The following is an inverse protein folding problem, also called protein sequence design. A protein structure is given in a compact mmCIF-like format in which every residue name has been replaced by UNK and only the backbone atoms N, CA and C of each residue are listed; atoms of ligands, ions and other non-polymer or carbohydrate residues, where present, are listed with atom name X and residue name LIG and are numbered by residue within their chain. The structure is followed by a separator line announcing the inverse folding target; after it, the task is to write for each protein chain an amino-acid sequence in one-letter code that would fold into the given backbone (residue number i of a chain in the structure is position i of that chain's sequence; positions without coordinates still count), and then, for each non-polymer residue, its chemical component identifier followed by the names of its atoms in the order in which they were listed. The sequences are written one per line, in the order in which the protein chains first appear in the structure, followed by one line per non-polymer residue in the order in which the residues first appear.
data_IF_584615171610
#
_entry.id   IF_584615171610
#
_cell.length_a   1.000
_cell.length_b   1.000
_cell.length_c   1.000
_cell.angle_alpha   90.00
_cell.angle_beta   90.00
_cell.angle_gamma   90.00
#
_symmetry.space_group_name_H-M   'P 1'
#
loop_
_entity.id
_entity.type
_entity.pdbx_description
1 polymer ?
#
# COMPACT_ATOMS: atom_id res chain seq x y z
N UNK A 1 -10.06 16.98 -5.31
CA UNK A 1 -9.98 16.07 -3.67
C UNK A 1 -8.76 16.41 -3.01
N UNK A 2 -8.55 16.41 -1.82
CA UNK A 2 -7.34 16.43 -0.65
C UNK A 2 -7.38 14.54 -0.75
N UNK A 3 -6.07 14.43 -0.99
CA UNK A 3 -5.10 12.83 -0.85
C UNK A 3 -4.48 12.88 0.20
N UNK A 4 -4.50 12.14 1.07
CA UNK A 4 -3.09 12.12 2.09
C UNK A 4 -3.20 10.73 1.64
N UNK A 5 -1.64 10.89 1.16
CA UNK A 5 -0.65 9.03 1.11
C UNK A 5 0.42 8.87 2.03
N UNK A 6 0.04 7.76 2.77
CA UNK A 6 0.47 7.53 4.14
C UNK A 6 1.54 6.19 3.50
N UNK A 7 2.85 6.32 3.59
CA UNK A 7 3.79 5.39 3.35
C UNK A 7 5.23 5.86 2.94
N UNK A 8 6.31 5.02 3.02
CA UNK A 8 7.72 5.11 2.47
C UNK A 8 7.84 5.29 1.37
N UNK A 9 8.89 5.74 0.28
CA UNK A 9 9.54 5.93 -0.51
C UNK A 9 9.57 4.07 -1.34
N UNK A 10 8.40 4.31 -2.67
CA UNK A 10 8.66 3.75 -3.24
C UNK A 10 8.53 3.78 -5.07
N UNK A 11 8.30 3.25 -6.36
CA UNK A 11 7.70 3.84 -7.60
C UNK A 11 5.95 4.27 -6.94
N UNK A 12 4.93 3.38 -7.27
CA UNK A 12 3.92 3.39 -6.55
C UNK A 12 3.70 4.49 -5.79
N UNK A 13 4.03 5.17 -4.79
CA UNK A 13 3.65 6.00 -4.44
C UNK A 13 4.19 6.87 -5.18
N UNK A 14 5.10 7.39 -5.94
CA UNK A 14 5.42 8.58 -6.88
C UNK A 14 4.71 8.65 -7.96
N UNK A 15 4.00 7.18 -8.32
CA UNK A 15 2.95 7.01 -9.38
C UNK A 15 1.73 7.72 -9.34
N UNK A 16 1.05 7.41 -8.42
CA UNK A 16 0.25 8.04 -7.43
C UNK A 16 0.06 9.63 -7.41
N UNK A 17 1.38 9.98 -6.75
CA UNK A 17 1.44 11.59 -6.40
C UNK A 17 1.31 11.87 -7.94
N UNK A 18 2.00 11.58 -8.67
CA UNK A 18 1.81 12.04 -10.17
C UNK A 18 0.39 12.00 -11.03
N UNK A 19 -0.34 10.75 -10.63
CA UNK A 19 -1.50 11.05 -11.31
C UNK A 19 -2.80 11.27 -10.45
N UNK A 20 -2.41 11.80 -9.35
CA UNK A 20 -3.64 13.19 -8.89
C UNK A 20 -3.13 14.15 -8.92
N UNK A 21 -2.03 14.21 -9.02
CA UNK A 21 -1.71 15.88 -9.26
C UNK A 21 -2.25 16.28 -10.93
N UNK A 22 -2.27 15.40 -12.00
CA UNK A 22 -2.38 15.34 -13.08
C UNK A 22 -3.86 15.22 -13.43
N UNK A 23 -4.58 15.00 -12.53
CA UNK A 23 -6.27 15.33 -12.37
C UNK A 23 -6.71 16.20 -11.67
N UNK A 24 -5.99 17.16 -10.79
CA UNK A 24 -6.06 18.32 -10.29
C UNK A 24 -6.17 17.88 -8.82
N UNK A 25 -5.49 16.96 -8.15
CA UNK A 25 -5.44 16.85 -6.98
C UNK A 25 -4.99 17.25 -5.89
N UNK A 26 -4.84 17.47 -4.44
CA UNK A 26 -4.46 17.99 -3.61
C UNK A 26 -3.66 16.84 -2.95
N UNK A 27 -1.87 16.79 -3.39
CA UNK A 27 -1.87 15.70 -2.48
C UNK A 27 -0.76 15.76 -1.16
N UNK A 28 -1.23 15.32 0.03
CA UNK A 28 -0.22 15.28 0.83
C UNK A 28 0.65 14.03 1.39
N UNK A 29 1.87 13.69 1.93
CA UNK A 29 2.39 12.79 1.53
C UNK A 29 2.80 12.43 3.46
N UNK A 30 2.49 12.02 4.43
CA UNK A 30 2.79 10.92 5.58
C UNK A 30 4.03 10.30 5.40
N UNK A 31 5.44 10.02 6.04
CA UNK A 31 6.36 8.98 5.23
C UNK A 31 7.35 9.22 6.71
N UNK A 32 7.40 8.26 7.28
CA UNK A 32 8.42 7.95 8.22
C UNK A 32 10.22 8.27 7.87
N UNK A 33 10.16 7.71 6.20
CA UNK A 33 11.36 8.13 6.10
C UNK A 33 12.22 9.76 6.09
N UNK A 34 13.49 10.11 6.55
CA UNK A 34 14.07 11.05 6.07
C UNK A 34 13.52 11.99 4.85
N UNK A 35 12.98 12.87 4.99
CA UNK A 35 12.64 13.71 3.21
C UNK A 35 14.00 14.13 2.84
N UNK A 36 14.13 13.96 1.15
CA UNK A 36 14.73 14.42 0.50
C UNK A 36 14.23 14.83 -0.34
N UNK A 37 14.26 16.73 0.01
CA UNK A 37 13.29 17.64 -0.16
C UNK A 37 13.33 17.22 -2.10
N UNK A 38 14.12 17.04 -2.86
CA UNK A 38 14.23 16.77 -4.29
C UNK A 38 13.73 15.76 -4.64
N UNK A 39 12.92 14.33 -3.50
CA UNK A 39 11.97 13.53 -4.09
C UNK A 39 10.93 13.59 -4.44
N UNK A 40 10.42 14.75 -3.46
CA UNK A 40 9.00 15.08 -3.31
C UNK A 40 8.00 16.05 -3.53
N UNK A 41 9.06 17.08 -4.47
CA UNK A 41 8.82 18.73 -4.90
C UNK A 41 7.18 18.71 -5.22
N UNK A 42 6.59 17.90 -5.73
CA UNK A 42 5.50 17.42 -6.83
C UNK A 42 4.09 17.30 -5.27
N UNK A 43 4.65 17.14 -4.21
CA UNK A 43 3.40 17.05 -2.73
C UNK A 43 3.07 18.52 -2.69
N UNK A 44 2.02 18.91 -1.96
CA UNK A 44 1.34 19.86 -1.28
C UNK A 44 1.79 20.19 -0.35
N UNK A 45 2.12 19.14 0.71
CA UNK A 45 3.04 19.44 2.01
C UNK A 45 3.77 17.99 2.16
N UNK A 46 4.29 17.52 2.92
CA UNK A 46 4.86 16.07 3.20
C UNK A 46 5.52 16.78 5.17
N UNK A 47 4.89 14.90 5.41
CA UNK A 47 4.70 15.21 6.93
C UNK A 47 5.99 14.08 6.91
N UNK A 48 7.09 14.27 8.33
CA UNK A 48 7.96 13.47 8.23
C UNK A 48 7.77 13.42 10.18
N UNK A 49 7.44 11.93 10.24
CA UNK A 49 7.45 11.48 11.80
C UNK A 49 7.68 9.82 11.58
N UNK A 50 7.95 9.50 12.64
CA UNK A 50 6.98 8.38 13.45
C UNK A 50 5.29 8.29 13.52
N UNK A 51 5.16 7.14 12.73
CA UNK A 51 3.53 7.36 12.89
C UNK A 51 3.11 6.66 14.60
N UNK A 52 3.22 8.00 15.04
CA UNK A 52 2.75 8.41 16.43
C UNK A 52 1.38 8.52 16.67
N UNK A 53 0.70 8.46 17.54
CA UNK A 53 -0.73 8.25 17.86
C UNK A 53 -1.18 9.88 17.77
N UNK A 54 -0.48 10.59 18.69
CA UNK A 54 -0.77 12.13 19.13
C UNK A 54 -0.59 12.94 18.07
N UNK A 55 0.57 12.77 17.21
CA UNK A 55 0.59 13.92 16.16
C UNK A 55 -0.06 13.55 14.66
N UNK A 56 -0.71 12.19 14.49
CA UNK A 56 -1.69 11.69 13.82
C UNK A 56 -2.61 12.52 13.27
N UNK A 57 -3.17 12.84 14.68
CA UNK A 57 -4.81 12.83 14.15
C UNK A 57 -4.42 14.83 14.23
N UNK A 58 -3.81 15.45 14.84
CA UNK A 58 -3.19 16.56 14.45
C UNK A 58 -2.85 16.73 12.98
N UNK A 59 -2.50 15.93 12.34
CA UNK A 59 -1.60 16.33 10.66
C UNK A 59 -3.22 15.52 9.90
N UNK A 60 -4.10 14.53 9.91
CA UNK A 60 -5.69 14.14 9.65
C UNK A 60 -6.45 15.45 9.73
N UNK A 61 -6.63 16.03 10.73
CA UNK A 61 -7.32 16.88 11.46
C UNK A 61 -6.98 18.32 10.32
N UNK A 62 -5.16 18.76 10.30
CA UNK A 62 -4.92 19.58 9.25
C UNK A 62 -5.31 19.40 7.76
N UNK A 63 -4.91 18.10 7.37
CA UNK A 63 -5.32 17.86 5.73
C UNK A 63 -6.63 17.52 5.09
N UNK A 64 -7.25 17.68 6.33
CA UNK A 64 -9.01 17.39 6.23
C UNK A 64 -8.97 16.59 4.55
N UNK A 65 -8.55 15.05 4.91
CA UNK A 65 -8.44 14.93 3.68
C UNK A 65 -10.12 13.76 3.37
N UNK A 66 -10.10 14.25 1.92
CA UNK A 66 -11.60 13.40 1.23
C UNK A 66 -10.96 11.77 0.97
N UNK A 67 -9.63 11.08 0.94
CA UNK A 67 -9.31 10.19 0.44
C UNK A 67 -7.99 9.80 1.38
N UNK A 68 -7.75 8.84 2.35
CA UNK A 68 -6.55 8.45 3.07
C UNK A 68 -5.51 7.41 2.35
N UNK A 69 -4.67 7.04 1.53
CA UNK A 69 -4.46 6.07 1.01
C UNK A 69 -3.14 4.99 2.04
N UNK A 70 -3.46 4.01 2.58
CA UNK A 70 -2.04 3.43 3.69
C UNK A 70 -1.31 2.83 2.58
N UNK A 71 -0.04 2.76 1.85
CA UNK A 71 0.49 1.76 1.48
C UNK A 71 0.73 0.53 1.31
N UNK A 72 0.67 0.20 2.97
CA UNK A 72 0.99 -1.09 3.32
C UNK A 72 1.63 -2.49 3.07
N UNK A 73 1.00 -3.05 2.31
CA UNK A 73 2.15 -4.12 1.74
C UNK A 73 3.44 -3.56 1.09
N UNK A 74 3.11 -2.29 0.42
CA UNK A 74 4.08 -1.39 -0.50
C UNK A 74 4.86 -0.45 0.63
N UNK A 75 4.68 -0.59 1.52
CA UNK A 75 5.38 0.84 3.04
C UNK A 75 6.96 0.48 2.74
N UNK A 76 7.41 1.21 2.52
CA UNK A 76 9.46 0.64 2.25
C UNK A 76 9.24 1.20 3.90
N UNK A 77 8.83 1.52 4.48
CA UNK A 77 9.07 1.89 6.42
C UNK A 77 9.78 0.65 7.03
N UNK A 78 8.64 -0.04 6.38
CA UNK A 78 8.90 -1.59 6.76
C UNK A 78 9.90 -2.64 6.56
N UNK A 79 10.26 -3.30 7.05
CA UNK A 79 11.69 -4.41 7.20
C UNK A 79 10.56 -5.66 6.79
N UNK A 80 9.83 -6.21 6.27
CA UNK A 80 8.68 -7.13 5.87
C UNK A 80 9.03 -8.44 6.32
N UNK A 81 10.39 -8.99 6.52
CA UNK A 81 11.32 -10.10 6.08
C UNK A 81 11.43 -10.22 7.96
N UNK A 82 11.16 -9.27 8.63
CA UNK A 82 11.66 -9.00 10.41
C UNK A 82 10.43 -9.24 11.08
N UNK A 83 10.45 -10.24 11.56
CA UNK A 83 9.69 -10.54 13.04
C UNK A 83 9.10 -9.70 13.66
N UNK A 84 9.96 -9.19 14.66
CA UNK A 84 9.60 -8.25 15.10
C UNK A 84 9.17 -6.63 14.12
N UNK A 85 8.74 -6.40 13.32
CA UNK A 85 8.10 -5.93 12.32
C UNK A 85 6.82 -5.65 13.12
N UNK A 86 5.91 -6.72 12.86
CA UNK A 86 5.05 -7.16 12.58
C UNK A 86 4.36 -6.23 14.19
N UNK A 87 4.48 -6.25 15.17
CA UNK A 87 3.82 -5.40 16.30
C UNK A 87 4.12 -3.84 15.64
N UNK A 88 5.45 -3.00 15.13
CA UNK A 88 4.78 -1.97 14.29
C UNK A 88 4.24 -1.37 13.57
N UNK A 89 3.52 -2.60 12.48
CA UNK A 89 2.72 -2.75 11.60
C UNK A 89 1.25 -2.79 11.85
N UNK A 90 1.13 -3.10 12.66
CA UNK A 90 0.09 -3.22 13.59
C UNK A 90 -0.33 -2.06 14.61
N UNK A 91 0.01 -1.62 14.72
CA UNK A 91 0.41 -0.57 16.26
C UNK A 91 -0.19 0.75 15.31
N UNK A 92 0.65 1.02 14.57
CA UNK A 92 0.85 2.19 13.32
C UNK A 92 -0.18 2.24 12.37
N UNK A 93 -0.81 1.05 11.92
CA UNK A 93 -1.80 1.26 10.99
C UNK A 93 -3.26 1.23 12.04
N UNK A 94 -3.28 1.17 13.40
CA UNK A 94 -4.24 0.89 14.54
C UNK A 94 -4.13 2.47 14.28
N UNK A 95 -3.50 2.86 14.89
CA UNK A 95 -2.95 4.42 15.12
C UNK A 95 -3.94 5.32 13.74
N UNK A 96 -3.34 5.02 12.58
CA UNK A 96 -3.78 5.72 11.25
C UNK A 96 -5.58 5.23 11.52
N UNK A 97 -6.16 4.30 12.00
CA UNK A 97 -7.54 3.93 11.60
C UNK A 97 -8.07 4.80 12.97
N UNK A 98 -7.52 4.75 13.65
CA UNK A 98 -8.54 5.50 14.93
C UNK A 98 -8.30 6.69 14.55
N UNK A 99 -7.43 7.82 14.10
CA UNK A 99 -7.34 8.98 13.89
C UNK A 99 -8.01 9.41 13.07
N UNK A 100 -8.37 8.38 11.46
CA UNK A 100 -9.35 8.89 10.46
C UNK A 100 -10.60 8.87 11.14
N UNK A 101 -11.23 7.64 12.24
CA UNK A 101 -12.26 7.41 12.83
C UNK A 101 -12.73 8.49 13.76
N UNK A 102 -11.60 9.10 14.55
CA UNK A 102 -11.95 10.07 15.55
C UNK A 102 -12.51 11.21 14.60
N UNK A 103 -12.01 11.74 13.66
CA UNK A 103 -12.07 12.77 12.52
C UNK A 103 -13.27 12.54 11.92
N UNK A 104 -13.59 11.66 11.61
CA UNK A 104 -14.79 11.22 10.47
C UNK A 104 -14.49 11.28 9.15
N UNK A 105 -13.13 11.61 8.73
CA UNK A 105 -12.47 12.26 7.40
C UNK A 105 -12.76 10.67 6.26
N UNK A 106 -13.32 11.14 5.03
CA UNK A 106 -13.44 10.60 3.97
C UNK A 106 -12.87 9.15 4.62
N UNK A 107 -12.98 8.55 2.84
CA UNK A 107 -12.22 6.97 2.60
C UNK A 107 -11.15 6.73 2.85
N UNK A 108 -10.65 5.53 3.20
CA UNK A 108 -9.52 4.88 3.88
C UNK A 108 -9.31 3.88 2.61
N UNK A 109 -8.16 3.74 1.76
CA UNK A 109 -7.56 2.85 0.94
C UNK A 109 -6.37 2.17 1.98
N UNK A 110 -6.42 0.38 1.77
CA UNK A 110 -5.33 -0.19 1.75
C UNK A 110 -5.20 -0.68 1.52
N UNK A 111 -3.56 -0.93 0.90
CA UNK A 111 -3.34 -1.80 0.02
C UNK A 111 -2.54 -2.76 0.44
N UNK A 112 -2.91 -3.89 -0.06
CA UNK A 112 -2.65 -5.17 0.64
C UNK A 112 -2.02 -6.23 -0.52
N UNK A 113 -1.66 -7.54 -0.46
CA UNK A 113 -1.12 -8.06 -1.36
C UNK A 113 -1.50 -9.39 -1.85
N UNK A 114 -1.71 -9.86 -2.62
CA UNK A 114 -2.33 -11.41 -3.27
C UNK A 114 -0.93 -12.29 -2.10
N UNK A 115 -0.16 -12.07 -1.32
CA UNK A 115 0.74 -12.92 -0.71
C UNK A 115 -0.71 -13.52 0.77
N UNK A 116 -1.45 -12.82 0.70
CA UNK A 116 -2.58 -13.30 1.97
C UNK A 116 -2.31 -15.06 1.71
N UNK A 117 -2.55 -14.71 0.37
CA UNK A 117 -3.16 -16.42 -0.35
C UNK A 117 -1.90 -17.11 -0.39
N UNK A 118 -0.97 -16.66 -0.49
CA UNK A 118 0.15 -17.75 -0.47
C UNK A 118 -0.05 -19.06 0.39
N UNK A 119 -0.49 -20.10 -0.64
CA UNK A 119 -0.14 -21.74 -0.01
C UNK A 119 -0.80 -22.52 -1.22
N UNK A 120 -1.12 -23.77 -0.87
CA UNK A 120 -1.65 -24.98 -1.33
C UNK A 120 -2.99 -24.76 -1.74
N UNK A 121 -3.40 -24.30 -2.91
CA UNK A 121 -4.23 -23.82 -3.59
C UNK A 121 -4.72 -24.63 -4.68
N UNK A 122 -6.07 -25.93 -4.82
CA UNK A 122 -6.61 -26.59 -5.64
C UNK A 122 -7.45 -25.98 -7.01
N UNK A 123 -7.89 -24.56 -6.31
CA UNK A 123 -8.70 -24.08 -7.22
C UNK A 123 -8.40 -22.93 -7.46
N UNK A 124 -8.66 -21.73 -8.35
CA UNK A 124 -8.74 -20.61 -8.66
C UNK A 124 -8.63 -19.34 -7.49
N UNK A 125 -7.88 -18.82 -7.08
CA UNK A 125 -8.24 -17.96 -6.04
C UNK A 125 -9.05 -16.74 -6.15
N UNK A 126 -10.67 -16.65 -5.53
CA UNK A 126 -11.24 -15.79 -5.27
C UNK A 126 -11.20 -14.57 -3.93
N UNK A 127 -11.80 -14.17 -4.05
CA UNK A 127 -11.29 -12.83 -3.30
C UNK A 127 -12.17 -13.35 -1.74
N UNK A 128 -12.97 -13.96 -1.63
CA UNK A 128 -13.58 -15.00 -0.50
C UNK A 128 -12.64 -16.25 -0.28
N UNK A 129 -11.86 -16.40 -0.84
CA UNK A 129 -10.89 -17.65 -0.77
C UNK A 129 -10.08 -17.63 0.52
N UNK A 130 -9.59 -18.83 1.74
CA UNK A 130 -9.01 -18.56 2.66
C UNK A 130 -8.13 -17.83 3.14
N UNK A 131 -7.48 -16.99 3.55
CA UNK A 131 -6.19 -16.39 3.94
C UNK A 131 -5.32 -17.46 4.44
N UNK A 132 -4.48 -18.14 3.57
CA UNK A 132 -3.41 -19.10 4.07
C UNK A 132 -1.87 -18.88 3.66
N UNK A 133 -1.27 -17.46 3.66
CA UNK A 133 -0.61 -16.68 3.24
C UNK A 133 0.61 -17.57 4.20
N UNK A 134 1.79 -18.18 3.49
CA UNK A 134 3.11 -18.57 4.92
C UNK A 134 4.03 -17.66 4.43
N UNK A 135 4.41 -17.86 5.68
CA UNK A 135 5.45 -16.83 6.20
C UNK A 135 5.55 -15.42 6.89
N UNK A 136 6.40 -14.56 7.34
CA UNK A 136 5.89 -13.74 8.05
C UNK A 136 5.50 -12.19 7.51
N UNK A 137 5.70 -11.77 6.08
CA UNK A 137 5.06 -10.78 5.41
C UNK A 137 3.83 -11.48 5.35
N UNK A 138 3.15 -12.26 4.89
CA UNK A 138 1.81 -12.46 4.62
C UNK A 138 1.35 -12.91 5.98
N UNK A 139 1.84 -13.54 7.10
CA UNK A 139 1.43 -13.41 8.29
C UNK A 139 0.93 -11.92 8.44
N UNK A 140 2.14 -11.05 8.92
CA UNK A 140 1.60 -9.59 9.17
C UNK A 140 0.45 -8.50 8.22
N UNK A 141 0.21 -9.45 6.61
CA UNK A 141 -0.93 -9.09 5.79
C UNK A 141 -1.94 -9.20 6.30
N UNK A 142 -2.32 -10.35 6.60
CA UNK A 142 -3.61 -10.89 7.17
C UNK A 142 -4.04 -10.49 8.69
N UNK A 143 -3.01 -10.05 9.49
CA UNK A 143 -3.44 -9.59 10.63
C UNK A 143 -3.99 -7.97 10.57
N UNK A 144 -3.14 -7.30 9.39
CA UNK A 144 -3.72 -5.80 9.20
C UNK A 144 -4.90 -5.87 8.24
N UNK A 145 -5.12 -6.71 7.56
CA UNK A 145 -6.62 -6.98 6.78
C UNK A 145 -7.63 -7.29 7.70
N UNK A 146 -7.41 -8.44 8.76
CA UNK A 146 -8.57 -8.09 9.85
C UNK A 146 -8.72 -7.07 10.73
N UNK A 147 -7.39 -6.05 11.08
CA UNK A 147 -7.54 -4.86 11.47
C UNK A 147 -8.69 -3.81 10.79
N UNK A 148 -8.37 -3.62 9.38
CA UNK A 148 -9.09 -3.04 8.62
C UNK A 148 -10.69 -3.71 8.77
N UNK A 149 -10.90 -4.69 8.17
CA UNK A 149 -12.35 -5.15 8.74
C UNK A 149 -13.06 -5.16 10.25
N UNK A 150 -12.57 -5.01 10.96
CA UNK A 150 -12.51 -4.75 12.40
C UNK A 150 -13.25 -3.52 12.25
N UNK A 151 -11.96 -2.29 12.06
CA UNK A 151 -12.37 -0.84 11.98
C UNK A 151 -13.81 -0.60 10.95
N UNK A 152 -13.95 -1.16 9.97
CA UNK A 152 -14.75 -1.50 8.94
C UNK A 152 -16.62 -1.67 9.98
N UNK A 153 -16.54 -2.85 10.69
CA UNK A 153 -17.66 -3.48 10.85
C UNK A 153 -17.90 -2.49 12.39
N UNK A 154 -17.15 -2.41 12.92
CA UNK A 154 -16.98 -2.24 14.38
C UNK A 154 -17.57 -0.31 14.60
N UNK A 155 -16.67 0.40 13.78
CA UNK A 155 -16.59 1.18 14.21
C UNK A 155 -17.42 2.78 12.54
N UNK A 156 -17.39 1.50 11.90
CA UNK A 156 -18.27 2.43 10.99
C UNK A 156 -17.46 3.35 9.70
N UNK A 157 -16.14 2.36 9.80
CA UNK A 157 -15.08 3.48 8.72
C UNK A 157 -14.60 2.88 7.12
N UNK A 158 -15.49 4.12 6.21
CA UNK A 158 -15.31 3.71 5.02
C UNK A 158 -13.88 3.35 4.43
N UNK A 159 -13.82 2.10 4.31
CA UNK A 159 -12.31 1.55 4.29
C UNK A 159 -12.61 0.33 3.06
N UNK A 160 -11.39 0.39 2.00
CA UNK A 160 -11.45 -0.77 1.16
C UNK A 160 -10.09 -1.14 1.60
N UNK A 161 -10.16 -2.54 1.28
CA UNK A 161 -8.42 -3.48 1.42
C UNK A 161 -8.90 -3.22 -0.16
N UNK A 162 -7.98 -3.21 -0.92
CA UNK A 162 -7.01 -3.76 -2.21
C UNK A 162 -5.87 -4.95 -2.12
N UNK A 163 -5.98 -6.07 -2.62
CA UNK A 163 -5.26 -6.83 -2.53
C UNK A 163 -4.80 -6.79 -4.25
N UNK A 164 -3.00 -6.23 -4.05
CA UNK A 164 -2.92 -5.74 -5.43
C UNK A 164 -1.84 -7.08 -5.71
N UNK A 165 -1.63 -7.96 -6.90
CA UNK A 165 -0.74 -8.90 -7.61
C UNK A 165 0.66 -8.05 -7.13
N UNK A 166 1.70 -8.90 -7.77
CA UNK A 166 3.40 -8.76 -8.09
C UNK A 166 3.35 -7.66 -8.86
N UNK A 167 2.97 -6.07 -8.60
CA UNK A 167 3.40 -5.06 -9.56
C UNK A 167 4.92 -5.52 -10.32
N UNK A 168 4.52 -4.68 -11.29
CA UNK A 168 5.77 -4.63 -12.20
C UNK A 168 5.39 -3.47 -13.21
N UNK A 169 7.20 -2.49 -13.18
CA UNK A 169 6.59 -1.42 -14.24
C UNK A 169 8.24 -1.82 -15.17
N UNK A 170 8.33 -0.70 -15.74
CA UNK A 170 9.57 -0.27 -16.55
C UNK A 170 10.44 0.57 -16.00
N UNK A 171 11.71 -0.22 -15.25
CA UNK A 171 12.25 0.70 -14.65
C UNK A 171 13.35 1.76 -15.71
N UNK A 172 14.13 3.19 -14.91
CA UNK A 172 14.28 3.65 -15.74
C UNK A 172 15.29 3.57 -15.84
N UNK A 173 16.30 2.63 -14.68
CA UNK A 173 17.74 2.29 -14.62
C UNK A 173 17.81 1.19 -14.07
N UNK A 174 18.72 0.39 -14.34
CA UNK A 174 18.82 -1.55 -13.61
C UNK A 174 19.05 -1.49 -12.58
N UNK A 175 19.93 -0.05 -12.09
CA UNK A 175 19.64 -0.12 -10.06
C UNK A 175 17.72 -0.28 -9.65
N UNK A 176 17.22 0.25 -10.57
CA UNK A 176 15.83 0.65 -10.06
C UNK A 176 14.98 -0.81 -10.28
N UNK A 177 15.23 -1.53 -10.60
CA UNK A 177 15.04 -3.14 -10.56
C UNK A 177 14.74 -4.13 -8.99
N UNK A 178 13.13 -4.11 -9.33
CA UNK A 178 13.07 -4.44 -7.67
C UNK A 178 11.73 -5.53 -7.96
N UNK A 179 11.06 -5.76 -9.10
CA UNK A 179 10.19 -7.02 -9.24
C UNK A 179 10.96 -8.12 -9.94
N UNK A 180 10.25 -9.46 -9.42
CA UNK A 180 10.96 -10.82 -10.42
C UNK A 180 10.62 -10.80 -11.38
N UNK A 181 10.21 -10.49 -12.14
CA UNK A 181 10.11 -10.20 -13.66
C UNK A 181 10.98 -10.04 -14.76
N UNK A 182 11.25 -8.39 -14.21
CA UNK A 182 12.63 -7.89 -14.25
C UNK A 182 13.95 -8.32 -13.79
N UNK A 183 14.32 -9.10 -12.76
CA UNK A 183 15.31 -9.56 -12.52
C UNK A 183 15.53 -10.83 -12.83
N UNK A 184 14.63 -11.80 -13.36
CA UNK A 184 14.38 -12.74 -14.25
C UNK A 184 14.96 -11.91 -15.84
N UNK A 185 14.94 -11.38 -16.14
CA UNK A 185 15.25 -10.29 -17.47
C UNK A 185 16.59 -10.48 -17.62
N UNK A 186 17.03 -9.57 -16.52
CA UNK A 186 18.39 -9.23 -16.26
C UNK A 186 19.07 -10.21 -16.09
N UNK A 187 18.85 -11.16 -15.02
CA UNK A 187 19.62 -12.55 -15.32
C UNK A 187 19.92 -13.23 -16.59
N UNK A 188 18.84 -13.58 -17.53
CA UNK A 188 18.69 -13.57 -18.62
C UNK A 188 20.00 -13.07 -19.99
N UNK A 189 19.79 -11.82 -19.85
CA UNK A 189 20.37 -10.34 -20.10
C UNK A 189 22.05 -10.97 -19.32
N UNK A 190 22.00 -11.06 -18.94
CA UNK A 190 23.64 -11.10 -18.05
C UNK A 190 24.03 -13.02 -18.25
N UNK A 191 22.86 -13.98 -18.01
CA UNK A 191 23.91 -15.19 -18.14
C UNK A 191 23.35 -16.01 -19.05
N UNK A 192 22.49 -15.37 -19.72
CA UNK A 192 21.59 -16.22 -20.76
C UNK A 192 20.60 -17.39 -20.31
N UNK A 193 20.64 -17.61 -19.00
CA UNK A 193 19.24 -18.81 -18.13
C UNK A 193 18.94 -17.73 -17.41
N UNK A 194 17.91 -18.24 -17.18
CA UNK A 194 16.58 -18.03 -15.63
C UNK A 194 16.73 -19.26 -14.49
N UNK A 195 17.22 -18.99 -13.25
CA UNK A 195 17.00 -19.73 -12.14
C UNK A 195 15.61 -19.70 -11.53
N UNK A 196 14.50 -20.76 -11.80
CA UNK A 196 13.01 -20.99 -11.18
C UNK A 196 13.93 -22.00 -10.19
N UNK A 197 13.27 -21.49 -8.50
CA UNK A 197 13.64 -22.00 -7.27
C UNK A 197 12.86 -23.20 -7.32
N UNK A 198 11.39 -23.08 -7.94
CA UNK A 198 10.03 -23.58 -7.50
C UNK A 198 9.20 -23.42 -8.88
N UNK A 199 8.25 -23.99 -9.32
CA UNK A 199 7.50 -23.76 -10.45
C UNK A 199 6.10 -23.18 -9.89
N UNK A 200 5.87 -22.11 -9.52
CA UNK A 200 5.35 -21.35 -8.95
C UNK A 200 4.20 -20.67 -9.77
N UNK A 201 3.27 -20.32 -10.45
CA UNK A 201 2.09 -19.85 -11.09
C UNK A 201 1.80 -18.43 -10.07
N UNK A 202 2.70 -17.34 -10.63
CA UNK A 202 2.06 -16.07 -10.39
C UNK A 202 1.68 -15.22 -10.98
N UNK A 203 0.96 -14.16 -10.78
CA UNK A 203 0.21 -12.62 -11.68
C UNK A 203 0.95 -11.86 -11.34
N UNK A 204 1.21 -11.21 -12.62
CA UNK A 204 1.43 -9.68 -12.81
C UNK A 204 0.34 -8.53 -12.76
N UNK A 205 0.58 -7.38 -12.36
CA UNK A 205 -0.02 -6.47 -12.50
C UNK A 205 0.90 -5.53 -12.95
N UNK A 206 0.73 -4.37 -14.16
CA UNK A 206 1.23 -3.21 -14.82
C UNK A 206 0.95 -2.56 -13.73
N UNK A 207 2.01 -1.70 -12.54
CA UNK A 207 1.84 -0.94 -12.05
C UNK A 207 0.94 0.84 -12.39
N UNK A 208 1.53 1.11 -13.61
CA UNK A 208 0.03 2.22 -14.19
C UNK A 208 -1.18 1.92 -14.11
N UNK A 209 -1.44 0.34 -14.78
CA UNK A 209 -2.76 -0.09 -14.41
C UNK A 209 -3.51 -0.08 -13.14
N UNK A 210 -2.30 -0.37 -11.70
CA UNK A 210 -2.65 -0.41 -10.38
C UNK A 210 -2.91 1.09 -10.13
N UNK A 211 -2.24 1.95 -10.57
CA UNK A 211 -2.52 3.06 -10.31
C UNK A 211 -4.11 3.95 -10.56
N UNK A 212 -4.42 3.75 -12.15
CA UNK A 212 -5.14 3.88 -12.30
C UNK A 212 -6.47 3.28 -11.50
N UNK A 213 -6.72 1.94 -11.27
CA UNK A 213 -7.60 1.00 -10.66
C UNK A 213 -7.47 2.00 -9.10
N UNK A 214 -6.66 2.20 -8.22
CA UNK A 214 -6.11 3.00 -6.98
C UNK A 214 -7.07 4.44 -7.56
N UNK A 215 -6.69 4.59 -8.15
CA UNK A 215 -7.69 6.38 -8.49
C UNK A 215 -8.94 6.26 -9.18
N UNK A 216 -9.84 5.11 -9.44
CA UNK A 216 -10.79 4.97 -9.52
C UNK A 216 -11.58 4.83 -8.54
N UNK A 217 -10.96 3.94 -7.44
CA UNK A 217 -11.64 3.39 -6.13
C UNK A 217 -12.00 4.89 -5.35
N UNK A 218 -10.58 5.57 -4.88
CA UNK A 218 -10.55 6.87 -4.83
C UNK A 218 -11.99 7.67 -5.09
N UNK A 219 -12.10 7.19 -6.11
CA UNK A 219 -13.46 8.50 -6.80
C UNK A 219 -14.85 7.88 -6.73
N UNK A 220 -14.95 6.55 -6.20
CA UNK A 220 -16.07 6.02 -5.88
C UNK A 220 -16.74 6.93 -4.59
N UNK A 221 -17.97 7.38 -4.61
CA UNK A 221 -18.60 7.78 -3.66
C UNK A 221 -18.63 6.76 -2.54
N UNK A 222 -18.47 7.62 -1.42
CA UNK A 222 -18.14 6.75 0.28
C UNK A 222 -19.72 6.03 0.37
N UNK A 223 -19.53 4.73 0.64
CA UNK A 223 -20.71 4.03 0.97
C UNK A 223 -21.34 4.34 2.26
N UNK A 224 -22.10 5.12 2.44
CA UNK A 224 -22.66 5.47 3.92
C UNK A 224 -23.61 4.37 4.10
N UNK A 225 -23.48 2.95 4.10
CA UNK A 225 -24.29 2.10 4.88
C UNK A 225 -24.42 2.50 6.48
N UNK A 226 -25.71 3.08 6.95
CA UNK A 226 -26.14 3.10 7.87
C UNK A 226 -26.68 1.98 8.23
#
# INVERSE_FOLDING_TARGET
MKILLIGGSCSLINNLIVKFKKEGHRVSLLTGERYQKKKYEKVFETYNFTYDSEKLSDIIDSVNPDVTICMGAFDSNYRWKEEHEAVKVSSHLVNILMACTQEKKGKVIYLSSDEVYYGDHEEKLQEESPLSGKGVRASMLIQAESICQNFQKNWGLDLTVLRLDHLYNQPKRPEDVNHIGALMCLEALKTGCITVQENHDFSLLNEKDAVEFIYCIAKEPQKHEI
#
